data_IF_882312589457
#
_entry.id   IF_882312589457
#
_cell.length_a   1.000
_cell.length_b   1.000
_cell.length_c   1.000
_cell.angle_alpha   90.00
_cell.angle_beta   90.00
_cell.angle_gamma   90.00
#
_symmetry.space_group_name_H-M   'P 1'
#
loop_
_entity.id
_entity.type
_entity.pdbx_description
1 polymer ?
#
# COMPACT_ATOMS: atom_id res chain seq x y z
N UNK A 1 -11.01 3.41 11.35
CA UNK A 1 -11.58 1.99 11.02
C UNK A 1 -10.00 1.08 10.15
N UNK A 2 -9.09 1.62 9.51
CA UNK A 2 -7.65 1.18 9.25
C UNK A 2 -6.44 1.45 10.12
N UNK A 3 -6.52 2.67 10.54
CA UNK A 3 -5.61 2.30 11.73
C UNK A 3 -5.65 1.53 12.89
N UNK A 4 -7.10 1.36 13.36
CA UNK A 4 -7.33 0.84 14.32
C UNK A 4 -6.99 -1.40 14.42
N UNK A 5 -7.18 -1.34 13.22
CA UNK A 5 -7.28 -3.01 12.37
C UNK A 5 -5.85 -3.08 12.15
N UNK A 6 -4.71 -1.91 11.78
CA UNK A 6 -3.60 -2.26 11.99
C UNK A 6 -2.71 -2.36 12.57
N UNK A 7 -3.34 -1.93 13.91
CA UNK A 7 -2.62 -2.57 15.29
C UNK A 7 -2.81 -4.18 15.80
N UNK A 8 -4.14 -4.73 15.66
CA UNK A 8 -4.62 -5.79 15.46
C UNK A 8 -3.83 -6.81 14.72
N UNK A 9 -3.30 -6.77 13.38
CA UNK A 9 -2.58 -7.23 12.47
C UNK A 9 -1.21 -7.64 12.95
N UNK A 10 -0.72 -6.98 14.07
CA UNK A 10 0.83 -6.76 14.47
C UNK A 10 0.89 -8.38 15.18
N UNK A 11 0.11 -8.90 15.20
CA UNK A 11 0.09 -10.20 16.69
C UNK A 11 0.22 -11.49 15.85
N UNK A 12 -0.46 -11.57 15.02
CA UNK A 12 -0.78 -12.94 13.89
C UNK A 12 -0.31 -12.22 12.93
N UNK A 13 0.47 -13.13 11.74
CA UNK A 13 1.45 -12.81 10.97
C UNK A 13 0.50 -13.35 9.55
N UNK A 14 -0.34 -12.13 9.41
CA UNK A 14 -1.29 -11.84 8.49
C UNK A 14 -0.54 -10.59 7.85
N UNK A 15 0.34 -11.31 6.62
CA UNK A 15 0.71 -10.29 5.59
C UNK A 15 -0.25 -9.85 4.93
N UNK A 16 -1.25 -10.71 4.27
CA UNK A 16 -2.39 -10.34 3.35
C UNK A 16 -3.72 -9.60 3.70
N UNK A 17 -3.83 -9.61 4.88
CA UNK A 17 -4.19 -8.27 5.98
C UNK A 17 -3.64 -6.86 5.96
N UNK A 18 -2.31 -6.71 6.27
CA UNK A 18 -1.78 -5.61 5.95
C UNK A 18 -1.38 -5.66 4.22
N UNK A 19 -1.43 -6.47 3.40
CA UNK A 19 -0.89 -5.84 1.69
C UNK A 19 -2.48 -5.30 1.72
N UNK A 20 -3.75 -5.50 1.92
CA UNK A 20 -4.89 -4.74 1.72
C UNK A 20 -5.28 -3.54 2.33
N UNK A 21 -4.89 -3.35 3.74
CA UNK A 21 -4.50 -2.41 4.47
C UNK A 21 -4.07 -1.41 3.88
N UNK A 22 -2.73 -1.44 2.94
CA UNK A 22 -2.05 -0.45 2.16
C UNK A 22 -2.50 -0.27 1.13
N UNK A 23 -3.15 -0.75 0.23
CA UNK A 23 -3.58 -0.84 -1.02
C UNK A 23 -4.90 0.34 -0.52
N UNK A 24 -5.88 -0.39 0.35
CA UNK A 24 -6.91 0.69 1.39
C UNK A 24 -6.48 2.68 1.40
N UNK A 25 -5.16 2.17 1.96
CA UNK A 25 -4.51 3.55 2.29
C UNK A 25 -4.04 4.05 1.18
N UNK A 26 -3.63 3.30 0.48
CA UNK A 26 -2.75 4.10 -0.97
C UNK A 26 -4.22 4.97 -1.87
N UNK A 27 -4.76 4.04 -1.74
CA UNK A 27 -6.18 4.59 -2.58
C UNK A 27 -7.09 5.61 -2.22
N UNK A 28 -6.97 6.03 -1.17
CA UNK A 28 -7.49 7.20 0.34
C UNK A 28 -6.58 8.47 0.08
N UNK A 29 -4.99 8.19 -0.05
CA UNK A 29 -4.11 8.97 -0.28
C UNK A 29 -4.16 9.45 -2.11
N UNK A 30 -4.63 8.51 -3.01
CA UNK A 30 -4.68 9.12 -4.09
C UNK A 30 -5.58 9.78 -4.44
N UNK A 31 -6.90 9.90 -3.66
CA UNK A 31 -8.47 10.52 -3.57
C UNK A 31 -7.54 11.85 -3.08
N UNK A 32 -6.97 11.94 -1.61
CA UNK A 32 -6.46 13.33 -1.11
C UNK A 32 -5.76 14.20 -1.81
N UNK A 33 -5.24 14.13 -3.36
CA UNK A 33 -4.49 14.54 -4.03
C UNK A 33 -2.85 14.12 -3.58
N UNK A 34 -2.09 13.12 -2.79
CA UNK A 34 -1.14 12.34 -2.20
C UNK A 34 -0.13 11.55 -3.43
N UNK A 35 0.19 11.83 -4.46
CA UNK A 35 -0.23 10.91 -5.51
C UNK A 35 0.97 10.40 -5.73
N UNK A 36 2.33 11.03 -4.90
CA UNK A 36 3.24 10.15 -4.42
C UNK A 36 3.37 9.20 -3.28
N UNK A 37 2.81 9.69 -2.33
CA UNK A 37 2.60 8.71 -1.40
C UNK A 37 1.22 7.52 -1.59
N UNK A 38 0.71 7.28 -2.47
CA UNK A 38 -0.34 6.40 -3.05
C UNK A 38 0.96 5.24 -4.00
N UNK A 39 1.70 5.99 -4.56
CA UNK A 39 2.45 5.06 -5.66
C UNK A 39 3.59 4.42 -4.70
N UNK A 40 4.16 5.23 -3.70
CA UNK A 40 4.86 4.41 -2.26
C UNK A 40 3.97 3.26 -2.18
N UNK A 41 2.87 3.64 -1.67
CA UNK A 41 2.12 2.04 -0.56
C UNK A 41 1.84 1.48 -1.24
N UNK A 42 1.04 1.21 -2.85
CA UNK A 42 1.00 0.90 -3.94
C UNK A 42 2.45 -0.66 -4.13
N UNK A 43 3.46 0.22 -4.59
CA UNK A 43 4.95 -0.16 -4.34
C UNK A 43 4.89 -1.12 -3.22
N UNK A 44 4.52 -1.19 -2.12
CA UNK A 44 5.10 -2.12 -1.29
C UNK A 44 4.21 -2.84 -0.41
N UNK A 45 2.77 -2.69 -0.79
CA UNK A 45 1.88 -3.92 -0.66
C UNK A 45 2.14 -5.30 -1.24
N UNK A 46 2.64 -5.39 -2.55
CA UNK A 46 2.95 -6.84 -3.34
C UNK A 46 4.11 -7.78 -2.69
N UNK A 47 4.50 -7.16 -1.77
CA UNK A 47 5.79 -7.48 -1.15
C UNK A 47 5.54 -8.65 0.17
N UNK A 48 4.14 -7.89 0.66
CA UNK A 48 3.47 -8.68 2.14
C UNK A 48 2.80 -9.12 1.58
N UNK A 49 1.94 -9.20 0.17
CA UNK A 49 1.12 -10.73 -0.20
C UNK A 49 1.79 -11.79 -0.09
N UNK A 50 1.15 -12.73 0.60
CA UNK A 50 0.92 -14.59 0.39
C UNK A 50 -0.21 -14.77 -0.21
N UNK A 51 -0.27 -15.76 -1.57
CA UNK A 51 -1.89 -15.64 -1.56
C UNK A 51 -2.13 -16.93 -0.58
N UNK A 52 -3.33 -16.29 -0.27
CA UNK A 52 -4.08 -16.86 0.84
C UNK A 52 -5.16 -16.69 0.63
N UNK A 53 -5.54 -17.79 -0.52
CA UNK A 53 -6.88 -18.20 -0.89
C UNK A 53 -7.80 -16.73 -1.95
N UNK A 54 -7.84 -17.15 -2.90
CA UNK A 54 -8.90 -17.06 -3.84
C UNK A 54 -10.22 -16.32 -3.96
N UNK A 55 -10.71 -15.61 -2.76
CA UNK A 55 -12.03 -15.12 -2.35
C UNK A 55 -12.10 -13.57 -2.52
N UNK A 56 -10.84 -12.83 -1.66
CA UNK A 56 -10.76 -11.33 -2.38
C UNK A 56 -10.40 -10.57 -3.28
N UNK A 57 -9.80 -11.24 -4.63
CA UNK A 57 -8.60 -10.69 -5.41
C UNK A 57 -9.28 -9.86 -6.66
N UNK A 58 -11.29 -9.96 -6.78
CA UNK A 58 -11.51 -9.79 -7.62
C UNK A 58 -11.40 -8.23 -8.05
N UNK A 59 -12.76 -7.50 -6.83
CA UNK A 59 -13.22 -6.41 -6.74
C UNK A 59 -12.20 -5.30 -6.00
N UNK A 60 -11.44 -6.20 -5.29
CA UNK A 60 -10.88 -5.23 -4.70
C UNK A 60 -9.58 -4.12 -6.00
N UNK A 61 -9.16 -5.81 -6.63
CA UNK A 61 -8.03 -5.11 -7.46
C UNK A 61 -8.62 -4.28 -9.18
N UNK A 62 -9.81 -4.11 -9.43
CA UNK A 62 -10.73 -3.09 -10.28
C UNK A 62 -11.20 -1.90 -9.15
N UNK A 63 -11.18 -1.57 -7.96
CA UNK A 63 -10.80 -0.15 -7.75
C UNK A 63 -9.55 0.18 -7.40
N UNK A 64 -8.89 -0.39 -6.79
CA UNK A 64 -7.05 -0.49 -7.10
C UNK A 64 -6.85 0.15 -8.67
N UNK A 65 -6.94 -0.68 -9.36
CA UNK A 65 -6.72 -0.17 -10.78
C UNK A 65 -7.07 1.06 -11.02
N UNK A 66 -7.97 1.86 -10.64
CA UNK A 66 -8.80 3.06 -11.00
C UNK A 66 -7.73 4.16 -10.04
N UNK A 67 -7.20 3.83 -8.85
CA UNK A 67 -6.80 4.40 -7.94
C UNK A 67 -5.20 4.86 -8.50
N UNK A 68 -4.92 3.36 -9.38
CA UNK A 68 -3.38 3.41 -9.46
C UNK A 68 -3.42 4.52 -10.98
N UNK A 69 -4.39 4.12 -11.73
CA UNK A 69 -4.30 4.86 -13.01
C UNK A 69 -4.40 6.21 -12.59
N UNK A 70 -5.31 6.79 -11.76
CA UNK A 70 -5.57 8.17 -11.83
C UNK A 70 -4.13 8.79 -10.71
N UNK A 71 -3.29 7.82 -9.87
CA UNK A 71 -2.04 8.89 -9.63
C UNK A 71 -0.75 8.78 -10.64
N UNK A 72 -1.47 7.83 -11.31
CA UNK A 72 0.13 7.70 -12.15
C UNK A 72 -0.05 8.51 -13.82
N UNK A 73 -1.53 8.85 -13.96
CA UNK A 73 -1.86 10.27 -15.00
C UNK A 73 -1.55 11.36 -14.01
N UNK A 74 -1.17 11.30 -12.86
CA UNK A 74 -0.78 13.04 -12.17
C UNK A 74 0.20 13.05 -11.83
N UNK A 75 1.05 11.94 -11.27
CA UNK A 75 2.52 11.67 -11.50
C UNK A 75 3.42 11.99 -12.88
N UNK A 76 2.60 11.38 -14.02
CA UNK A 76 3.73 10.92 -14.59
C UNK A 76 4.06 9.91 -14.90
N UNK A 77 4.60 8.46 -15.80
CA UNK A 77 4.94 7.57 -15.62
C UNK A 77 6.13 7.27 -15.03
N UNK A 78 7.51 8.03 -14.85
CA UNK A 78 8.66 8.31 -14.66
C UNK A 78 8.88 8.65 -13.12
N UNK A 79 8.08 9.66 -12.72
CA UNK A 79 7.51 9.89 -10.47
C UNK A 79 7.12 8.90 -10.70
N UNK A 80 5.68 8.15 -11.24
CA UNK A 80 5.26 6.68 -10.51
C UNK A 80 6.48 5.63 -10.42
N UNK A 81 6.98 5.39 -11.16
CA UNK A 81 8.06 4.44 -10.93
C UNK A 81 9.24 4.73 -10.01
N UNK A 82 9.41 5.71 -9.66
CA UNK A 82 10.23 6.49 -8.73
C UNK A 82 9.72 5.67 -7.48
N UNK A 83 8.73 6.26 -7.42
CA UNK A 83 8.03 6.32 -5.98
C UNK A 83 7.69 4.67 -5.62
N UNK A 84 7.49 4.11 -6.64
CA UNK A 84 6.61 2.70 -6.62
C UNK A 84 7.70 1.64 -6.46
N UNK A 85 9.09 1.99 -7.11
CA UNK A 85 10.13 1.12 -6.89
C UNK A 85 10.37 1.35 -5.36
N UNK A 86 10.46 3.21 -4.70
CA UNK A 86 11.01 2.95 -3.07
C UNK A 86 9.70 2.25 -2.39
N UNK A 87 8.52 2.36 -2.69
CA UNK A 87 7.66 1.63 -2.35
C UNK A 87 7.75 -0.03 -1.74
N UNK A 88 8.79 -0.89 -2.96
CA UNK A 88 9.11 -2.09 -3.12
C UNK A 88 10.31 -2.37 -2.41
N UNK A 89 11.11 -1.34 -2.12
CA UNK A 89 12.33 -1.93 -1.64
C UNK A 89 12.07 -1.78 -0.05
N UNK A 90 10.79 -0.35 0.39
CA UNK A 90 10.71 -0.42 1.48
C UNK A 90 10.44 -2.17 2.17
N UNK A 91 9.60 -2.71 1.29
CA UNK A 91 8.87 -4.24 1.67
C UNK A 91 10.02 -5.24 1.53
N UNK A 92 11.37 -4.93 0.86
CA UNK A 92 11.92 -5.65 0.35
C UNK A 92 12.25 -7.08 0.99
N UNK A 93 11.93 -8.53 0.94
CA UNK A 93 12.50 -9.56 2.08
C UNK A 93 11.07 -9.76 2.52
N UNK A 94 9.87 -9.16 2.65
CA UNK A 94 8.59 -9.51 3.16
C UNK A 94 9.10 -9.88 4.93
N UNK A 95 10.02 -9.28 5.37
CA UNK A 95 10.10 -9.53 6.74
C UNK A 95 9.26 -8.59 7.51
N UNK A 96 9.27 -9.15 8.87
CA UNK A 96 8.70 -8.14 10.38
C UNK A 96 9.07 -7.15 10.38
N UNK A 97 10.68 -6.33 9.84
CA UNK A 97 10.61 -5.37 10.17
C UNK A 97 10.41 -4.71 8.58
N UNK A 98 10.06 -4.99 7.93
CA UNK A 98 10.00 -4.55 6.42
C UNK A 98 7.77 -3.32 7.05
N UNK A 99 7.53 -4.86 7.16
CA UNK A 99 6.22 -4.60 7.61
C UNK A 99 5.63 -3.57 8.49
N UNK A 100 6.75 -3.33 9.48
CA UNK A 100 6.56 -2.36 10.51
C UNK A 100 7.09 -0.93 9.50
N UNK A 101 7.81 -0.56 8.94
CA UNK A 101 8.36 0.42 8.10
C UNK A 101 7.22 0.58 7.31
N UNK A 102 6.42 -0.03 6.43
CA UNK A 102 5.39 0.36 5.45
C UNK A 102 4.40 0.60 6.58
N UNK A 103 3.70 0.33 8.09
CA UNK A 103 2.57 0.34 8.56
C UNK A 103 2.98 2.07 9.18
N UNK A 104 4.28 1.87 9.21
CA UNK A 104 4.71 3.49 9.95
C UNK A 104 4.59 4.29 9.20
N UNK A 105 5.42 3.98 7.74
CA UNK A 105 4.88 5.51 6.80
C UNK A 105 3.10 5.55 6.41
N UNK A 106 2.44 4.33 6.72
CA UNK A 106 0.80 4.84 6.17
C UNK A 106 0.49 5.53 7.08
N UNK A 107 0.99 5.43 8.15
CA UNK A 107 0.32 6.01 10.06
C UNK A 107 1.44 7.37 9.95
N UNK A 108 2.29 7.57 9.14
CA UNK A 108 2.73 9.12 9.13
C UNK A 108 1.79 9.98 9.11
N UNK A 109 1.66 11.43 9.83
CA UNK A 109 0.71 12.25 9.22
C UNK A 109 1.34 13.34 8.28
N UNK A 110 0.38 13.44 7.32
CA UNK A 110 1.12 14.73 6.35
C UNK A 110 1.32 15.99 6.97
N UNK A 111 2.61 15.77 6.85
CA UNK A 111 2.94 17.95 7.13
C UNK A 111 2.57 18.01 5.83
N UNK A 112 2.15 19.13 6.12
CA UNK A 112 1.48 19.89 5.03
C UNK A 112 2.50 20.61 4.64
#
# INVERSE_FOLDING_TARGET
>A
MYRDSLGLYREIGDRAGVSSCLEGLASLAALQGQYERAARLFGAAPNLFKPVGVLFDGLDRQEVSRFVALARDHLGDQAWQSAFAAGQAMTAGGTRGALEKAVAFALAPVVS
#
